data_IF_544131357018
#
_entry.id   IF_544131357018
#
_cell.length_a   1.000
_cell.length_b   1.000
_cell.length_c   1.000
_cell.angle_alpha   90.00
_cell.angle_beta   90.00
_cell.angle_gamma   90.00
#
_symmetry.space_group_name_H-M   'P 1'
#
loop_
_entity.id
_entity.type
_entity.pdbx_description
1 polymer ?
#
# COMPACT_ATOMS: atom_id res chain seq x y z
N UNK A 1 -2.00 29.40 -28.76
CA UNK A 1 -0.69 28.30 -28.05
C UNK A 1 -1.90 27.34 -27.79
N UNK A 2 -2.20 26.37 -28.84
CA UNK A 2 -3.44 25.06 -28.55
C UNK A 2 -2.49 24.11 -27.56
N UNK A 3 -2.62 23.68 -26.36
CA UNK A 3 -2.13 22.50 -25.78
C UNK A 3 -3.11 21.40 -25.76
N UNK A 4 -3.01 20.81 -26.87
CA UNK A 4 -3.72 19.01 -26.82
C UNK A 4 -3.12 18.53 -25.67
N UNK A 5 -4.25 18.51 -24.79
CA UNK A 5 -4.05 17.81 -23.97
C UNK A 5 -4.80 16.26 -24.51
N UNK A 6 -3.82 14.72 -24.69
CA UNK A 6 -3.83 13.66 -25.29
C UNK A 6 -5.08 13.31 -24.29
N UNK A 7 -5.69 12.64 -23.98
CA UNK A 7 -6.14 11.58 -23.00
C UNK A 7 -5.74 10.23 -23.18
N UNK A 8 -4.47 9.81 -22.29
CA UNK A 8 -3.59 8.85 -22.28
C UNK A 8 -4.55 7.90 -21.62
N UNK A 9 -5.15 7.81 -21.47
CA UNK A 9 -6.46 6.71 -20.84
C UNK A 9 -6.66 4.99 -21.64
N UNK A 10 -5.46 4.62 -20.91
CA UNK A 10 -5.32 3.16 -21.68
C UNK A 10 -6.05 2.59 -20.23
N UNK A 11 -7.31 1.56 -20.94
CA UNK A 11 -7.87 0.38 -20.55
C UNK A 11 -7.05 0.27 -19.22
N UNK A 12 -8.08 0.16 -18.14
CA UNK A 12 -7.11 -0.21 -16.64
C UNK A 12 -6.58 -1.58 -16.88
N UNK A 13 -5.21 -1.75 -17.01
CA UNK A 13 -4.30 -2.61 -16.55
C UNK A 13 -5.00 -3.46 -15.64
N UNK A 14 -5.18 -4.67 -15.56
CA UNK A 14 -5.67 -5.43 -13.86
C UNK A 14 -4.42 -5.48 -13.54
N UNK A 15 -4.13 -4.83 -12.49
CA UNK A 15 -2.53 -4.45 -11.46
C UNK A 15 -2.37 -6.21 -11.28
N UNK A 16 -1.37 -6.43 -11.15
CA UNK A 16 -0.39 -7.48 -11.27
C UNK A 16 0.24 -7.45 -9.59
N UNK A 17 0.17 -8.63 -8.61
CA UNK A 17 0.59 -8.66 -7.24
C UNK A 17 1.09 -10.00 -6.74
N UNK A 18 2.18 -10.08 -6.42
CA UNK A 18 3.02 -10.69 -6.19
C UNK A 18 3.16 -10.75 -4.10
N UNK A 19 2.88 -11.80 -3.64
CA UNK A 19 3.24 -12.40 -2.18
C UNK A 19 1.83 -11.45 -1.29
N UNK A 20 0.67 -11.80 -1.96
CA UNK A 20 -0.46 -11.62 -0.96
C UNK A 20 -0.73 -12.12 0.16
N UNK A 21 -1.35 -11.78 1.40
CA UNK A 21 -1.31 -12.25 2.34
C UNK A 21 -2.91 -12.88 1.99
N UNK A 22 -2.63 -14.32 3.12
CA UNK A 22 -3.83 -15.28 3.67
C UNK A 22 -5.35 -14.17 3.98
N UNK A 23 -4.47 -13.20 5.25
CA UNK A 23 -5.61 -12.64 5.65
C UNK A 23 -5.30 -11.11 5.88
N UNK A 24 -5.86 -10.70 4.80
CA UNK A 24 -5.79 -8.52 4.80
C UNK A 24 -6.02 -8.25 5.28
N UNK A 25 -5.55 -6.96 6.49
CA UNK A 25 -5.77 -6.59 7.34
C UNK A 25 -6.02 -6.96 8.60
N UNK A 26 -4.91 -8.50 8.79
CA UNK A 26 -4.92 -8.89 9.86
C UNK A 26 -3.98 -8.07 11.35
N UNK A 27 -4.29 -8.21 12.62
CA UNK A 27 -3.45 -7.55 13.10
C UNK A 27 -2.58 -8.23 13.77
N UNK A 28 -1.23 -8.26 14.06
CA UNK A 28 -0.27 -8.99 14.21
C UNK A 28 0.20 -9.37 15.70
N UNK A 29 0.12 -7.78 15.96
CA UNK A 29 0.31 -7.17 17.43
C UNK A 29 -0.06 -6.07 17.85
N UNK A 30 -0.78 -5.78 19.17
CA UNK A 30 -0.62 -4.92 19.54
C UNK A 30 0.14 -4.33 20.67
N UNK A 31 0.02 -3.55 21.10
CA UNK A 31 1.18 -2.47 22.02
C UNK A 31 0.90 -2.50 23.25
N UNK A 32 1.43 -2.64 24.54
CA UNK A 32 0.81 -2.97 25.27
C UNK A 32 1.01 -1.54 26.09
N UNK A 33 -0.12 -0.80 27.03
CA UNK A 33 -0.64 0.29 26.96
C UNK A 33 -1.09 1.37 25.81
N UNK A 34 -1.30 0.45 24.90
CA UNK A 34 -2.47 1.58 23.58
C UNK A 34 -3.28 1.37 23.38
N UNK A 35 -3.87 2.51 22.75
CA UNK A 35 -5.17 2.49 22.17
C UNK A 35 -6.02 1.59 22.08
N UNK A 36 -5.08 0.80 20.89
CA UNK A 36 -5.91 -1.09 20.73
C UNK A 36 -6.13 -1.79 21.96
N UNK A 37 -4.97 -1.86 22.57
CA UNK A 37 -4.93 -2.76 23.46
C UNK A 37 -6.39 -2.15 24.58
N UNK A 38 -6.66 -1.17 25.08
CA UNK A 38 -7.71 -0.07 25.31
C UNK A 38 -8.58 -1.00 25.13
N UNK A 39 -9.14 -0.41 23.78
CA UNK A 39 -10.40 -0.74 23.25
C UNK A 39 -10.19 -2.16 22.97
N UNK A 40 -9.81 -3.31 23.33
CA UNK A 40 -9.96 -4.74 23.07
C UNK A 40 -9.81 -5.36 21.72
N UNK A 41 -8.45 -4.62 21.29
CA UNK A 41 -7.82 -5.25 19.96
C UNK A 41 -7.29 -6.20 20.36
N UNK A 42 -7.36 -7.72 19.54
CA UNK A 42 -6.09 -8.56 20.00
C UNK A 42 -6.02 -9.16 18.49
N UNK A 43 -4.61 -9.72 18.92
CA UNK A 43 -3.87 -9.95 17.63
C UNK A 43 -4.63 -11.76 16.97
N UNK A 44 -4.48 -11.60 15.36
CA UNK A 44 -5.64 -11.94 14.69
C UNK A 44 -6.75 -11.60 14.26
N UNK A 45 -7.41 -10.61 15.04
CA UNK A 45 -8.47 -9.57 14.57
C UNK A 45 -8.35 -9.38 13.18
N UNK A 46 -9.18 -8.87 12.13
CA UNK A 46 -8.94 -8.67 10.72
C UNK A 46 -9.41 -6.66 11.15
N UNK A 47 -8.68 -5.89 10.88
CA UNK A 47 -9.48 -3.93 10.81
C UNK A 47 -9.99 -4.46 8.71
N UNK A 48 -11.11 -3.91 8.85
CA UNK A 48 -11.90 -4.36 7.77
C UNK A 48 -11.87 -2.79 7.02
N UNK A 49 -12.61 -1.56 8.10
CA UNK A 49 -12.72 -0.21 7.26
C UNK A 49 -12.45 0.65 8.44
N UNK A 50 -12.03 1.91 8.21
CA UNK A 50 -12.18 3.15 9.13
C UNK A 50 -13.16 4.05 8.64
N UNK A 51 -13.52 4.91 9.51
CA UNK A 51 -14.37 5.67 9.52
C UNK A 51 -15.24 5.50 8.19
N UNK A 52 -16.00 4.43 7.75
CA UNK A 52 -16.72 3.71 6.78
C UNK A 52 -16.12 3.37 5.40
N UNK A 53 -14.70 4.18 5.49
CA UNK A 53 -13.58 3.20 4.08
C UNK A 53 -13.16 2.03 4.21
N UNK A 54 -13.16 1.23 3.33
CA UNK A 54 -12.53 0.00 3.56
C UNK A 54 -10.75 0.31 3.48
N UNK A 55 -10.49 -0.37 4.05
CA UNK A 55 -8.75 -0.87 4.30
C UNK A 55 -8.19 -1.36 3.08
N UNK A 56 -7.43 -0.62 2.21
CA UNK A 56 -6.75 -1.17 0.93
C UNK A 56 -5.46 -1.71 1.82
N UNK A 57 -4.78 -0.91 2.44
CA UNK A 57 -3.00 -1.06 2.94
C UNK A 57 -3.18 -0.41 4.42
N UNK A 58 -1.74 -0.34 4.98
CA UNK A 58 -1.82 0.44 5.98
C UNK A 58 -1.58 2.47 5.69
N UNK A 59 -1.39 2.52 5.04
CA UNK A 59 -1.65 3.82 4.51
C UNK A 59 -2.85 4.30 4.74
N UNK A 60 -3.55 3.91 4.44
CA UNK A 60 -5.54 3.70 4.52
C UNK A 60 -5.75 4.01 5.77
N UNK A 61 -4.78 3.12 6.87
CA UNK A 61 -5.29 3.14 8.26
C UNK A 61 -5.11 4.38 8.93
N UNK A 62 -3.65 4.86 8.61
CA UNK A 62 -2.84 6.05 8.80
C UNK A 62 -3.57 7.08 8.50
N UNK A 63 -4.20 7.36 7.35
CA UNK A 63 -4.87 8.42 6.80
C UNK A 63 -6.15 8.77 7.66
N UNK A 64 -7.02 7.50 7.66
CA UNK A 64 -8.80 7.72 7.95
C UNK A 64 -8.64 7.49 9.14
N UNK A 65 -7.71 6.87 10.35
CA UNK A 65 -7.58 6.26 11.47
C UNK A 65 -6.88 8.14 12.49
N UNK A 66 -6.45 8.83 11.74
CA UNK A 66 -6.02 10.05 12.07
C UNK A 66 -6.72 11.05 12.72
N UNK A 67 -7.93 11.38 12.47
CA UNK A 67 -9.29 11.92 13.24
C UNK A 67 -9.20 11.60 15.07
N UNK A 68 -9.86 12.44 15.80
CA UNK A 68 -10.28 12.01 16.69
C UNK A 68 -11.21 11.63 17.25
N UNK A 69 -12.63 11.62 16.08
CA UNK A 69 -13.61 10.44 16.16
C UNK A 69 -13.22 9.27 14.94
N UNK A 70 -13.68 8.45 15.54
CA UNK A 70 -12.72 6.93 15.10
C UNK A 70 -13.61 6.07 14.94
N UNK A 71 -14.01 5.39 13.44
CA UNK A 71 -15.36 4.10 14.13
C UNK A 71 -14.89 3.04 13.04
N UNK A 72 -14.09 2.07 13.63
CA UNK A 72 -13.36 0.89 13.45
C UNK A 72 -14.09 -0.40 12.76
N UNK A 73 -14.53 -0.95 11.93
CA UNK A 73 -15.21 -1.96 11.72
C UNK A 73 -14.26 -3.30 11.81
N UNK A 74 -14.16 -4.38 12.79
CA UNK A 74 -13.26 -5.37 13.08
C UNK A 74 -13.93 -6.60 13.02
N UNK A 75 -13.43 -7.73 11.86
CA UNK A 75 -13.52 -9.12 11.88
C UNK A 75 -12.92 -9.98 13.62
N UNK A 76 -13.52 -10.47 14.14
CA UNK A 76 -13.02 -11.23 14.59
C UNK A 76 -13.91 -12.28 15.37
N UNK A 77 -13.45 -13.81 14.57
CA UNK A 77 -14.22 -15.15 14.71
C UNK A 77 -15.71 -15.19 14.11
N UNK A 78 -15.05 -14.65 12.84
CA UNK A 78 -16.06 -14.52 10.94
C UNK A 78 -17.46 -13.53 11.69
N UNK A 79 -17.28 -12.97 12.81
CA UNK A 79 -18.24 -11.63 13.42
C UNK A 79 -18.19 -10.22 13.27
N UNK A 80 -18.71 -9.42 12.37
CA UNK A 80 -17.98 -7.82 12.45
C UNK A 80 -18.80 -7.70 13.89
N UNK A 81 -17.73 -6.35 14.22
CA UNK A 81 -18.01 -5.48 15.26
C UNK A 81 -17.40 -4.12 14.96
N UNK A 82 -18.33 -3.18 15.46
CA UNK A 82 -17.80 -1.50 15.36
C UNK A 82 -17.58 -0.99 16.44
N UNK A 83 -16.01 -0.46 16.56
CA UNK A 83 -15.93 0.43 17.55
C UNK A 83 -15.95 1.75 17.42
N UNK A 84 -17.07 2.82 18.30
CA UNK A 84 -16.30 4.05 18.29
C UNK A 84 -15.43 4.43 18.74
N UNK A 85 -14.46 5.29 18.78
CA UNK A 85 -13.23 5.30 19.31
C UNK A 85 -13.11 7.07 19.33
N UNK A 86 -12.47 7.78 20.54
CA UNK A 86 -12.47 9.26 20.80
C UNK A 86 -11.19 8.84 20.98
N UNK A 87 -10.37 9.61 20.70
CA UNK A 87 -8.98 9.56 20.63
C UNK A 87 -7.80 10.83 20.59
N UNK A 88 -7.20 10.85 21.71
CA UNK A 88 -5.94 12.26 22.20
C UNK A 88 -4.92 12.69 21.42
N UNK A 89 -4.82 13.64 20.66
CA UNK A 89 -3.71 13.76 19.15
C UNK A 89 -2.27 13.10 20.04
N UNK A 90 -1.55 12.71 21.16
CA UNK A 90 -0.61 12.07 21.74
C UNK A 90 -0.95 10.04 21.84
N UNK A 91 -2.28 9.90 21.59
CA UNK A 91 -2.49 8.09 21.81
C UNK A 91 -1.71 7.67 20.78
N UNK A 92 -1.44 6.58 20.64
CA UNK A 92 -0.54 6.07 19.44
C UNK A 92 -1.75 4.56 19.16
N UNK A 93 -2.55 4.12 17.98
CA UNK A 93 -2.52 3.07 17.56
C UNK A 93 -2.64 2.04 18.55
N UNK A 94 -1.08 1.69 18.58
CA UNK A 94 -0.03 0.39 18.68
C UNK A 94 -0.62 -0.70 18.17
N UNK A 95 -0.89 -0.63 16.59
CA UNK A 95 -1.15 -1.98 15.98
C UNK A 95 -0.36 -2.02 14.82
N UNK A 96 0.30 -3.35 14.69
CA UNK A 96 1.33 -3.80 13.71
C UNK A 96 -0.08 -4.45 12.83
N UNK A 97 0.33 -4.83 11.53
CA UNK A 97 -0.28 -5.43 10.50
C UNK A 97 0.32 -6.84 9.93
N UNK A 98 -0.39 -7.93 9.68
CA UNK A 98 0.70 -8.88 9.28
C UNK A 98 1.47 -9.20 8.17
N UNK A 99 0.36 -8.15 7.23
CA UNK A 99 1.10 -7.18 5.72
C UNK A 99 0.69 -5.84 5.75
N UNK A 100 1.76 -5.01 5.33
CA UNK A 100 1.04 -4.08 5.39
C UNK A 100 0.46 -3.22 3.81
N UNK A 101 0.55 -3.91 2.89
CA UNK A 101 -0.03 -3.83 1.80
C UNK A 101 -1.51 -4.22 1.39
N UNK A 102 -1.48 -5.52 2.02
CA UNK A 102 -3.17 -6.25 2.50
C UNK A 102 -3.34 -7.14 1.12
N UNK A 103 -3.45 -6.76 -0.11
CA UNK A 103 -3.67 -7.08 -1.07
C UNK A 103 -2.06 -7.77 -1.97
N UNK A 104 -1.13 -7.07 -1.37
CA UNK A 104 0.33 -8.15 -1.83
C UNK A 104 1.05 -6.55 -2.51
N UNK A 105 2.21 -7.41 -3.22
CA UNK A 105 3.46 -5.88 -3.49
C UNK A 105 3.03 -6.11 -5.03
N UNK A 106 2.49 -4.99 -5.64
CA UNK A 106 2.48 -4.20 -7.26
C UNK A 106 3.87 -4.92 -7.25
N UNK A 107 3.87 -4.98 -9.13
CA UNK A 107 4.71 -5.56 -9.44
C UNK A 107 5.14 -4.75 -10.45
N UNK A 108 6.19 -5.15 -10.98
CA UNK A 108 6.95 -4.13 -12.09
C UNK A 108 6.16 -4.59 -13.56
N UNK A 109 5.81 -3.61 -14.23
CA UNK A 109 5.59 -3.84 -15.98
C UNK A 109 6.65 -3.50 -16.83
N UNK A 110 8.17 -2.95 -15.83
CA UNK A 110 8.90 -3.03 -17.09
C UNK A 110 9.76 -4.15 -17.69
N UNK A 111 10.01 -4.03 -18.91
CA UNK A 111 11.42 -4.97 -19.63
C UNK A 111 12.57 -4.18 -19.30
N UNK A 112 12.82 -4.18 -18.82
CA UNK A 112 14.57 -3.25 -19.01
C UNK A 112 15.62 -4.09 -19.21
N UNK A 113 16.11 -4.51 -19.93
CA UNK A 113 17.48 -5.63 -20.41
C UNK A 113 18.62 -5.65 -19.49
N UNK A 114 18.50 -4.56 -18.31
CA UNK A 114 19.05 -4.64 -17.01
C UNK A 114 18.71 -5.00 -15.95
N UNK A 115 17.41 -5.34 -16.31
CA UNK A 115 17.02 -6.11 -14.73
C UNK A 115 17.80 -6.88 -14.03
N UNK A 116 17.90 -6.39 -12.70
CA UNK A 116 18.69 -7.43 -11.92
C UNK A 116 17.93 -9.17 -11.26
N UNK A 117 16.55 -8.63 -11.23
CA UNK A 117 15.81 -9.70 -11.13
C UNK A 117 15.89 -10.79 -12.08
N UNK A 118 15.88 -10.21 -13.04
CA UNK A 118 15.34 -11.50 -13.94
C UNK A 118 17.47 -12.32 -14.36
N UNK A 119 18.40 -11.53 -13.40
CA UNK A 119 19.58 -12.45 -13.66
C UNK A 119 19.84 -13.23 -12.26
N UNK A 120 19.15 -13.26 -11.36
CA UNK A 120 18.61 -13.97 -9.61
C UNK A 120 18.77 -15.53 -10.24
N UNK A 121 19.83 -16.61 -10.12
CA UNK A 121 19.89 -17.84 -10.28
C UNK A 121 18.62 -18.62 -9.45
N UNK A 122 18.89 -19.88 -10.27
CA UNK A 122 16.98 -20.55 -10.09
C UNK A 122 17.39 -21.15 -8.73
N UNK A 123 15.80 -21.70 -7.82
CA UNK A 123 15.91 -22.04 -6.82
C UNK A 123 16.49 -21.16 -5.31
N UNK A 124 16.05 -19.76 -5.62
CA UNK A 124 16.26 -18.82 -4.43
C UNK A 124 15.09 -18.91 -4.20
N UNK A 125 14.86 -18.06 -2.88
CA UNK A 125 13.42 -18.09 -2.18
C UNK A 125 12.54 -16.60 -2.84
N UNK A 126 11.50 -17.04 -2.70
CA UNK A 126 10.40 -16.90 -4.34
C UNK A 126 10.27 -15.06 -3.67
N UNK A 127 10.69 -14.65 -2.87
CA UNK A 127 10.78 -13.21 -2.71
C UNK A 127 11.82 -12.55 -3.68
N UNK A 128 12.62 -13.10 -3.30
CA UNK A 128 13.88 -12.55 -4.02
C UNK A 128 13.75 -12.46 -5.82
N UNK A 129 12.71 -13.01 -6.38
CA UNK A 129 12.46 -13.15 -7.50
C UNK A 129 10.88 -12.11 -8.04
N UNK A 130 10.46 -11.52 -6.96
CA UNK A 130 9.74 -10.39 -7.26
C UNK A 130 10.09 -9.00 -7.70
N UNK A 131 9.74 -8.71 -8.94
CA UNK A 131 9.87 -7.22 -9.44
C UNK A 131 9.28 -6.53 -8.75
N UNK A 132 9.36 -5.81 -7.63
CA UNK A 132 8.55 -4.53 -6.83
C UNK A 132 8.45 -3.50 -7.64
N UNK A 133 7.39 -2.64 -8.03
CA UNK A 133 7.30 -1.09 -8.45
C UNK A 133 5.77 -0.41 -7.69
N UNK A 134 6.21 -0.56 -6.31
CA UNK A 134 5.07 -0.63 -5.82
C UNK A 134 4.99 0.69 -4.85
N UNK A 135 4.60 2.05 -4.81
CA UNK A 135 4.92 3.34 -4.50
C UNK A 135 4.24 3.58 -3.29
N UNK A 136 3.41 2.88 -2.57
CA UNK A 136 3.54 2.35 -0.88
C UNK A 136 4.57 1.84 -0.37
N UNK A 137 5.66 1.00 -1.42
CA UNK A 137 7.24 0.66 -0.87
C UNK A 137 8.25 1.82 -0.60
N UNK A 138 7.48 2.67 -1.67
CA UNK A 138 8.37 4.30 -1.28
C UNK A 138 8.50 5.01 -0.21
N UNK A 139 7.05 4.50 0.23
CA UNK A 139 6.46 5.51 1.21
C UNK A 139 6.97 4.59 2.59
N UNK A 140 6.77 3.96 2.62
CA UNK A 140 7.11 2.60 3.95
C UNK A 140 7.99 2.32 4.41
N UNK A 141 8.75 2.11 3.02
CA UNK A 141 10.67 1.76 3.31
C UNK A 141 11.54 2.45 2.54
N UNK A 142 11.06 3.51 1.78
CA UNK A 142 11.90 4.18 0.83
C UNK A 142 12.79 3.60 -0.68
N UNK A 143 11.71 2.68 -0.29
CA UNK A 143 12.13 1.53 -2.28
C UNK A 143 11.87 2.80 -2.99
N UNK A 144 12.64 2.22 -4.36
CA UNK A 144 12.59 2.95 -5.29
C UNK A 144 11.33 2.61 -6.33
N UNK A 145 11.04 3.69 -7.34
CA UNK A 145 9.41 3.05 -7.94
C UNK A 145 10.44 4.10 -9.28
N UNK A 146 9.80 3.69 -10.48
CA UNK A 146 9.66 4.03 -11.55
C UNK A 146 8.51 4.67 -12.21
N UNK A 147 7.44 4.74 -11.30
CA UNK A 147 6.26 5.42 -11.36
C UNK A 147 5.25 4.88 -12.68
N UNK A 148 5.90 3.88 -13.46
CA UNK A 148 5.36 3.71 -14.83
C UNK A 148 3.94 2.75 -14.86
N UNK A 149 3.95 2.09 -13.84
CA UNK A 149 2.68 1.44 -13.29
C UNK A 149 1.52 1.39 -12.45
N UNK A 150 1.87 3.42 -12.43
CA UNK A 150 0.30 3.86 -11.78
C UNK A 150 -0.76 4.25 -12.38
N UNK A 151 -1.81 3.54 -12.35
CA UNK A 151 -3.19 3.83 -12.10
C UNK A 151 -3.24 5.53 -12.00
N UNK A 152 -4.62 5.86 -12.90
CA UNK A 152 -5.36 7.37 -12.87
C UNK A 152 -5.78 7.59 -10.83
N UNK A 153 -6.18 5.81 -10.66
CA UNK A 153 -7.00 5.61 -9.19
C UNK A 153 -5.77 5.87 -8.11
N UNK A 154 -4.60 5.64 -8.95
CA UNK A 154 -3.40 5.87 -7.75
C UNK A 154 -3.01 7.41 -7.97
N UNK A 155 -2.66 7.77 -8.90
CA UNK A 155 -2.49 9.35 -8.71
C UNK A 155 -3.02 10.26 -8.07
N UNK A 156 -4.82 10.32 -8.40
CA UNK A 156 -5.87 10.72 -7.62
C UNK A 156 -5.26 10.36 -5.79
N UNK A 157 -4.87 9.17 -5.21
CA UNK A 157 -4.94 8.84 -4.02
C UNK A 157 -3.46 9.33 -3.72
N UNK A 158 -2.62 9.11 -4.38
CA UNK A 158 -0.87 9.90 -4.18
C UNK A 158 -1.69 11.50 -3.89
N UNK A 159 -2.41 12.10 -4.29
CA UNK A 159 -2.68 13.66 -4.06
C UNK A 159 -3.08 13.53 -3.19
N UNK A 160 -4.63 13.06 -2.67
CA UNK A 160 -5.44 12.97 -1.90
C UNK A 160 -4.95 12.76 -0.26
N UNK A 161 -4.28 11.69 -0.37
CA UNK A 161 -3.23 11.40 0.85
C UNK A 161 -1.93 11.38 1.41
N UNK A 162 -1.66 12.46 0.18
CA UNK A 162 0.05 13.19 0.02
C UNK A 162 0.58 12.70 0.46
N UNK A 163 0.78 10.92 -0.34
CA UNK A 163 1.92 9.94 0.07
C UNK A 163 3.18 10.49 -0.72
N UNK A 164 4.05 10.79 0.10
CA UNK A 164 5.31 11.33 0.13
C UNK A 164 6.27 11.40 1.02
N UNK A 165 7.27 11.34 0.88
CA UNK A 165 8.34 11.69 -0.07
C UNK A 165 8.53 9.99 -0.88
N UNK A 166 8.78 10.75 -2.13
CA UNK A 166 8.96 9.34 -2.89
C UNK A 166 10.45 9.34 -3.71
N UNK A 167 10.76 8.42 -3.56
CA UNK A 167 12.02 7.54 -4.34
C UNK A 167 11.93 7.22 -5.62
N UNK A 168 12.25 7.89 -6.64
CA UNK A 168 12.11 7.60 -8.53
C UNK A 168 13.48 7.63 -8.73
N UNK A 169 13.66 6.19 -9.75
CA UNK A 169 14.16 5.72 -10.61
C UNK A 169 14.11 6.24 -11.70
N UNK A 170 14.83 7.22 -11.96
CA UNK A 170 15.00 7.37 -13.73
C UNK A 170 15.89 6.36 -14.60
N UNK A 171 15.50 5.48 -15.34
CA UNK A 171 16.66 4.53 -15.82
C UNK A 171 16.47 5.61 -16.79
N UNK A 172 15.62 6.41 -18.21
CA UNK A 172 15.88 6.92 -19.26
C UNK A 172 15.45 8.24 -18.77
N UNK A 173 15.93 9.46 -19.49
CA UNK A 173 15.50 10.81 -19.31
C UNK A 173 15.03 11.24 -20.99
N UNK A 174 15.30 10.18 -22.32
CA UNK A 174 14.99 10.14 -23.30
C UNK A 174 13.42 9.76 -23.49
N UNK A 175 12.27 10.47 -23.87
CA UNK A 175 10.96 9.72 -23.57
C UNK A 175 10.71 8.21 -24.68
N UNK A 176 11.16 8.23 -25.74
CA UNK A 176 11.26 7.63 -26.55
C UNK A 176 12.13 6.17 -26.03
N UNK A 177 13.33 6.23 -25.34
CA UNK A 177 13.75 4.67 -24.98
C UNK A 177 13.29 4.97 -23.44
N UNK A 178 12.83 5.68 -22.72
CA UNK A 178 11.86 5.08 -21.63
C UNK A 178 11.11 4.44 -21.92
N UNK A 179 10.13 4.79 -23.00
CA UNK A 179 8.82 3.75 -23.57
C UNK A 179 9.09 2.27 -24.41
N UNK A 180 10.60 2.67 -24.27
CA UNK A 180 11.01 0.96 -24.67
C UNK A 180 11.48 0.29 -23.29
N UNK A 181 11.75 0.47 -22.14
CA UNK A 181 12.15 0.32 -20.88
C UNK A 181 10.80 0.00 -20.03
#
# INVERSE_FOLDING_TARGET
MVVRVQDISQPARRRRTALAPDRPGEVQHVAAGSLAEEIGIEPGDRILKVNGHPLRDILDFQYYAAEEEVILEIERDDQIHQCEVERDVEEVWGITFSDPTMDGIHVCENSCPFCFIKQIPKGMRRSLYVMDDDYRQSMLHGSFVTLTNLTEEDWQRIEEQRLGPMHVSVHATNPELRALL
#
